data_IF_988646386994
#
_entry.id   IF_988646386994
#
_cell.length_a   1.000
_cell.length_b   1.000
_cell.length_c   1.000
_cell.angle_alpha   90.00
_cell.angle_beta   90.00
_cell.angle_gamma   90.00
#
_symmetry.space_group_name_H-M   'P 1'
#
loop_
_entity.id
_entity.type
_entity.pdbx_description
1 polymer ?
#
# COMPACT_ATOMS: atom_id res chain seq x y z
N UNK A 1 -5.45 9.79 -12.57
CA UNK A 1 -6.43 10.88 -13.37
C UNK A 1 -7.47 10.33 -14.93
N UNK A 2 -6.17 10.24 -15.10
CA UNK A 2 -6.59 9.57 -16.90
C UNK A 2 -7.80 8.50 -16.70
N UNK A 3 -7.45 7.69 -15.95
CA UNK A 3 -8.71 6.36 -15.73
C UNK A 3 -10.09 6.39 -16.15
N UNK A 4 -10.50 5.76 -16.64
CA UNK A 4 -12.03 5.85 -16.95
C UNK A 4 -12.62 5.18 -16.11
N UNK A 5 -11.93 3.35 -15.87
CA UNK A 5 -12.39 2.68 -15.02
C UNK A 5 -12.34 2.72 -13.36
N UNK A 6 -13.55 2.80 -12.52
CA UNK A 6 -13.44 2.75 -11.00
C UNK A 6 -11.76 1.97 -10.56
N UNK A 7 -12.58 0.54 -10.67
CA UNK A 7 -11.05 -0.08 -10.47
C UNK A 7 -9.60 -0.60 -10.41
N UNK A 8 -9.62 0.39 -12.29
CA UNK A 8 -8.24 0.86 -12.54
C UNK A 8 -7.45 2.11 -11.52
N UNK A 9 -8.39 2.86 -11.62
CA UNK A 9 -8.48 4.36 -10.83
C UNK A 9 -7.56 3.84 -9.33
N UNK A 10 -8.75 3.36 -8.92
CA UNK A 10 -8.20 2.11 -7.29
C UNK A 10 -6.76 1.48 -7.34
N UNK A 11 -6.90 0.49 -8.47
CA UNK A 11 -5.57 -0.19 -8.52
C UNK A 11 -3.85 0.90 -8.49
N UNK A 12 -4.42 1.87 -9.06
CA UNK A 12 -3.19 2.91 -9.46
C UNK A 12 -2.83 3.91 -7.69
N UNK A 13 -3.94 4.18 -7.20
CA UNK A 13 -4.45 4.59 -6.04
C UNK A 13 -3.45 4.24 -4.78
N UNK A 14 -3.62 2.85 -5.23
CA UNK A 14 -3.01 1.68 -4.51
C UNK A 14 -1.52 1.14 -4.41
N UNK A 15 -1.10 1.66 -5.99
CA UNK A 15 0.56 1.30 -5.96
C UNK A 15 0.83 2.83 -5.20
N UNK A 16 0.58 3.91 -4.82
CA UNK A 16 0.94 5.21 -4.65
C UNK A 16 0.90 4.62 -2.98
N UNK A 17 -0.23 4.51 -2.86
CA UNK A 17 -0.07 4.18 -1.05
C UNK A 17 0.37 3.12 -0.68
N UNK A 18 0.97 2.50 -1.09
CA UNK A 18 1.49 1.29 -0.88
C UNK A 18 3.33 1.90 -0.96
N UNK A 19 3.74 2.83 -1.61
CA UNK A 19 4.71 3.51 -1.79
C UNK A 19 4.90 4.22 -0.41
N UNK A 20 3.57 5.05 0.17
CA UNK A 20 3.30 5.76 1.31
C UNK A 20 4.24 4.54 2.26
N UNK A 21 3.72 3.49 2.67
CA UNK A 21 3.46 2.40 3.60
C UNK A 21 5.17 2.04 3.62
N UNK A 22 6.18 1.80 2.23
CA UNK A 22 7.30 1.53 2.01
C UNK A 22 8.28 2.60 2.78
N UNK A 23 7.75 3.81 2.16
CA UNK A 23 8.50 5.05 3.02
C UNK A 23 8.75 4.94 4.58
N UNK A 24 7.58 4.96 5.17
CA UNK A 24 7.72 4.39 6.49
C UNK A 24 8.24 3.16 6.98
N UNK A 25 8.44 2.39 6.58
CA UNK A 25 9.42 0.99 6.55
C UNK A 25 10.92 1.47 6.36
N UNK A 26 10.64 2.51 5.68
CA UNK A 26 12.62 2.77 5.32
C UNK A 26 12.93 3.79 6.35
N UNK A 27 12.11 4.89 6.85
CA UNK A 27 12.36 6.08 8.06
C UNK A 27 12.18 4.75 9.09
N UNK A 28 11.75 3.65 8.99
CA UNK A 28 12.09 2.91 10.23
C UNK A 28 13.23 2.24 10.54
N UNK A 29 13.95 1.52 9.63
CA UNK A 29 15.04 0.85 9.61
C UNK A 29 15.88 1.77 9.87
N UNK A 30 16.20 3.64 8.96
CA UNK A 30 16.83 4.17 9.40
C UNK A 30 16.89 4.76 11.46
N UNK A 31 15.85 4.68 11.73
CA UNK A 31 15.59 4.88 13.00
C UNK A 31 15.91 4.29 14.47
N UNK A 32 17.10 4.14 14.39
CA UNK A 32 17.53 3.26 15.38
C UNK A 32 16.70 3.28 17.47
N UNK A 33 16.42 2.00 17.77
CA UNK A 33 15.55 2.25 18.50
C UNK A 33 13.88 2.54 18.47
N UNK A 34 13.45 2.73 17.47
CA UNK A 34 12.13 3.30 17.62
C UNK A 34 10.72 2.09 17.11
N UNK A 35 11.64 0.89 16.96
CA UNK A 35 10.87 -0.35 15.99
C UNK A 35 9.47 -0.22 16.26
N UNK A 36 8.93 -0.87 17.57
CA UNK A 36 7.27 -0.42 18.16
C UNK A 36 6.89 0.62 17.78
N UNK A 37 6.89 2.07 17.92
CA UNK A 37 6.42 2.84 17.05
C UNK A 37 6.40 2.83 15.37
N UNK A 38 7.47 2.61 15.04
CA UNK A 38 7.02 2.73 13.57
C UNK A 38 6.06 1.16 13.45
N UNK A 39 6.51 -0.28 13.52
CA UNK A 39 5.34 -0.76 13.70
C UNK A 39 3.95 -0.80 13.97
N UNK A 40 3.78 0.45 14.82
CA UNK A 40 2.20 0.46 15.46
C UNK A 40 1.95 1.49 14.14
N UNK A 41 2.65 2.53 13.54
CA UNK A 41 2.34 3.37 12.71
C UNK A 41 2.01 2.72 11.29
N UNK A 42 2.65 1.91 10.96
CA UNK A 42 2.52 1.36 9.79
C UNK A 42 1.41 0.54 9.91
N UNK A 43 1.36 -0.54 11.07
CA UNK A 43 0.19 -1.28 11.38
C UNK A 43 -1.14 -0.49 11.23
N UNK A 44 -1.12 0.51 11.96
CA UNK A 44 -2.73 1.68 11.43
C UNK A 44 -2.71 2.11 10.51
N UNK A 45 -1.68 2.39 9.79
CA UNK A 45 -1.71 3.00 8.18
C UNK A 45 -2.31 1.95 7.20
N UNK A 46 -1.55 0.42 7.49
CA UNK A 46 -2.15 -0.01 6.50
C UNK A 46 -3.21 -1.20 6.43
N UNK A 47 -3.71 -0.81 8.53
CA UNK A 47 -5.20 -0.89 8.33
C UNK A 47 -6.46 0.04 8.02
N UNK A 48 -5.87 1.26 8.30
CA UNK A 48 -6.68 2.64 7.60
C UNK A 48 -7.16 2.40 6.40
N UNK A 49 -5.66 1.79 5.87
CA UNK A 49 -6.10 1.86 4.01
C UNK A 49 -6.89 0.69 3.58
N UNK A 50 -6.73 -0.87 4.37
CA UNK A 50 -7.51 -1.84 3.92
C UNK A 50 -8.71 -1.39 3.90
N UNK A 51 -9.27 -0.92 4.78
CA UNK A 51 -10.64 -0.48 5.53
C UNK A 51 -10.83 0.57 4.37
N UNK A 52 -10.09 1.43 3.90
CA UNK A 52 -10.65 2.13 3.00
C UNK A 52 -11.20 2.06 1.49
N UNK A 53 -9.75 1.09 1.04
CA UNK A 53 -9.74 0.59 0.22
C UNK A 53 -10.96 -0.61 -0.14
N UNK A 54 -11.07 -1.47 0.91
CA UNK A 54 -11.94 -2.48 0.98
C UNK A 54 -13.46 -1.70 0.64
N UNK A 55 -13.66 -0.84 1.40
CA UNK A 55 -14.99 -0.33 1.19
C UNK A 55 -15.18 0.39 -0.19
N UNK A 56 -14.35 1.00 -0.71
CA UNK A 56 -14.02 1.49 -2.02
C UNK A 56 -14.45 0.75 -3.35
N UNK A 57 -13.89 -0.54 -3.17
CA UNK A 57 -13.54 -1.60 -4.11
C UNK A 57 -14.84 -2.52 -4.26
N UNK A 58 -15.22 -2.69 -2.99
CA UNK A 58 -16.76 -3.22 -2.74
C UNK A 58 -17.85 -2.17 -3.07
N UNK A 59 -17.27 -1.13 -2.68
CA UNK A 59 -19.03 0.10 -2.99
C UNK A 59 -18.68 0.12 -4.90
N UNK A 60 -17.52 -0.11 -5.40
CA UNK A 60 -17.72 -0.20 -7.23
C UNK A 60 -18.42 -1.54 -7.41
N UNK A 61 -18.85 -2.88 -6.84
CA UNK A 61 -19.78 -4.02 -7.59
C UNK A 61 -21.17 -2.93 -6.80
N UNK A 62 -21.51 -2.41 -5.88
CA UNK A 62 -22.67 -1.48 -5.21
C UNK A 62 -23.28 -0.49 -6.01
N UNK A 63 -22.21 -0.21 -6.65
CA UNK A 63 -22.67 1.28 -7.72
C UNK A 63 -23.35 0.94 -8.95
N UNK A 64 -22.78 -0.26 -9.52
CA UNK A 64 -23.19 -1.10 -10.70
C UNK A 64 -24.60 -1.62 -10.43
N UNK A 65 -24.85 -1.78 -9.18
CA UNK A 65 -26.44 -2.35 -9.28
C UNK A 65 -27.20 -1.33 -9.03
N UNK A 66 -28.20 -1.51 -9.56
CA UNK A 66 -30.22 -0.96 -9.61
C UNK A 66 -30.58 -0.63 -7.93
N UNK A 67 -30.89 0.81 -7.58
CA UNK A 67 -31.17 1.14 -6.55
C UNK A 67 -31.76 2.05 -6.22
N UNK A 68 -32.52 2.51 -5.33
CA UNK A 68 -32.90 3.55 -5.02
C UNK A 68 -32.15 4.80 -4.79
N UNK A 69 -32.92 6.13 -5.22
CA UNK A 69 -31.86 7.43 -4.96
C UNK A 69 -31.25 7.69 -3.74
N UNK A 70 -32.06 7.01 -2.60
CA UNK A 70 -31.38 7.11 -0.97
C UNK A 70 -29.83 6.29 -0.72
N UNK A 71 -30.67 5.09 -1.16
CA UNK A 71 -28.91 3.76 -1.36
C UNK A 71 -28.54 4.61 -2.19
N UNK A 72 -28.04 4.99 -3.01
CA UNK A 72 -27.52 5.85 -4.01
C UNK A 72 -26.30 6.88 -3.47
N UNK A 73 -27.42 7.46 -2.64
CA UNK A 73 -26.61 8.81 -1.93
C UNK A 73 -25.78 8.20 -0.58
N UNK A 74 -26.69 6.83 0.27
CA UNK A 74 -26.17 6.56 1.15
C UNK A 74 -24.32 6.20 0.63
N UNK A 75 -24.37 5.47 -0.30
CA UNK A 75 -23.39 5.13 -1.04
C UNK A 75 -22.53 6.01 -1.47
N UNK A 76 -22.72 7.29 -2.16
CA UNK A 76 -21.68 8.32 -2.65
C UNK A 76 -21.62 8.94 -1.18
N UNK A 77 -22.06 8.98 0.04
CA UNK A 77 -21.57 9.93 0.90
C UNK A 77 -20.35 8.41 1.61
N UNK A 78 -20.55 7.37 1.77
CA UNK A 78 -19.41 6.34 2.33
C UNK A 78 -18.85 6.28 1.52
N UNK A 79 -18.47 6.36 0.25
CA UNK A 79 -17.52 6.67 -1.02
C UNK A 79 -16.77 7.76 -0.63
N UNK A 80 -17.20 8.80 -0.33
CA UNK A 80 -16.69 9.92 -0.21
C UNK A 80 -15.92 9.92 1.16
N UNK A 81 -16.65 9.47 1.92
CA UNK A 81 -15.87 9.28 3.51
C UNK A 81 -14.46 8.83 3.37
N UNK A 82 -14.73 7.57 2.75
CA UNK A 82 -13.41 6.59 2.58
C UNK A 82 -12.40 7.37 1.44
N UNK A 83 -12.80 7.95 0.50
CA UNK A 83 -11.72 8.97 0.08
C UNK A 83 -11.04 9.81 0.45
N UNK A 84 -11.82 10.89 1.03
CA UNK A 84 -11.47 11.90 2.38
C UNK A 84 -10.47 11.02 3.22
N UNK A 85 -10.74 9.73 3.44
CA UNK A 85 -10.32 9.38 4.65
C UNK A 85 -8.92 8.81 4.40
N UNK A 86 -8.52 8.35 2.66
CA UNK A 86 -7.31 8.32 2.07
C UNK A 86 -6.39 9.07 1.91
N UNK A 87 -7.25 10.26 1.35
CA UNK A 87 -6.70 11.94 1.31
C UNK A 87 -6.03 12.46 2.39
N UNK A 88 -5.92 11.76 3.83
CA UNK A 88 -5.70 12.29 5.05
C UNK A 88 -6.56 14.08 5.85
N UNK A 89 -8.14 13.45 5.31
CA UNK A 89 -8.92 14.67 5.74
C UNK A 89 -8.97 14.54 6.96
N UNK A 90 -9.25 15.80 7.84
CA UNK A 90 -9.17 15.82 9.04
C UNK A 90 -10.21 14.90 9.91
N UNK A 91 -9.83 14.78 11.15
CA UNK A 91 -10.93 14.01 11.76
C UNK A 91 -11.15 12.41 11.74
N UNK A 92 -10.57 12.00 10.47
CA UNK A 92 -10.45 10.60 9.88
C UNK A 92 -9.38 9.90 10.39
N UNK A 93 -8.77 8.00 9.72
CA UNK A 93 -8.25 7.22 9.91
C UNK A 93 -6.63 7.66 9.32
N UNK A 94 -6.83 8.47 8.22
CA UNK A 94 -5.75 9.25 7.46
C UNK A 94 -5.11 10.42 8.16
N UNK A 95 -6.12 10.77 8.37
CA UNK A 95 -5.22 12.03 9.42
C UNK A 95 -4.12 11.54 10.41
N UNK A 96 -4.91 10.59 11.03
CA UNK A 96 -3.83 9.83 12.35
C UNK A 96 -2.78 9.04 12.05
N UNK A 97 -2.89 8.30 10.46
CA UNK A 97 -2.00 7.05 9.95
C UNK A 97 -1.11 8.21 9.23
N UNK A 98 -1.32 9.24 8.40
CA UNK A 98 0.00 10.17 7.93
C UNK A 98 0.44 11.13 8.45
N UNK A 99 0.14 11.75 10.24
CA UNK A 99 0.18 12.46 11.01
C UNK A 99 1.46 11.66 11.80
N UNK A 100 1.10 10.14 12.22
CA UNK A 100 2.07 9.14 12.55
C UNK A 100 3.13 9.07 11.99
N UNK A 101 2.97 8.69 10.30
CA UNK A 101 4.25 8.60 9.72
C UNK A 101 5.16 9.95 9.41
N UNK A 102 4.15 11.51 9.62
CA UNK A 102 4.85 12.72 9.72
C UNK A 102 5.99 12.67 10.62
N UNK A 103 5.15 12.73 11.74
CA UNK A 103 5.71 12.04 13.04
C UNK A 103 6.91 11.12 12.92
N UNK A 104 7.36 10.33 12.71
CA UNK A 104 8.47 9.49 12.31
C UNK A 104 9.19 10.09 11.67
N UNK A 105 9.21 10.72 10.43
CA UNK A 105 10.09 11.35 9.61
C UNK A 105 10.82 12.11 10.00
N UNK A 106 9.90 13.49 10.72
CA UNK A 106 10.51 14.36 11.93
C UNK A 106 11.45 14.47 12.80
N UNK A 107 11.46 12.91 13.13
CA UNK A 107 11.70 11.92 14.41
C UNK A 107 13.45 11.67 13.94
N UNK A 108 13.26 11.85 12.56
CA UNK A 108 14.81 11.15 11.88
C UNK A 108 15.64 11.98 10.79
N UNK A 109 17.01 12.39 10.70
CA UNK A 109 17.98 12.88 10.07
C UNK A 109 18.09 12.29 9.20
N UNK A 110 17.83 12.34 7.58
CA UNK A 110 18.37 11.88 5.97
C UNK A 110 18.54 12.86 5.64
N UNK A 111 19.38 12.35 4.55
CA UNK A 111 19.42 13.69 3.14
C UNK A 111 18.45 13.75 2.73
N UNK A 112 17.45 12.88 2.48
CA UNK A 112 16.55 13.56 1.86
C UNK A 112 14.67 14.17 2.83
N UNK A 113 15.32 14.27 3.97
CA UNK A 113 13.99 14.45 4.40
C UNK A 113 13.24 16.03 4.11
N UNK A 114 14.17 16.70 3.39
CA UNK A 114 13.39 18.04 2.84
C UNK A 114 12.55 17.50 1.21
N UNK A 115 13.03 16.42 1.12
CA UNK A 115 12.03 15.68 -0.48
C UNK A 115 10.70 15.59 -0.14
N UNK A 116 11.00 14.47 1.19
CA UNK A 116 9.80 13.88 2.19
C UNK A 116 8.62 15.74 2.34
N UNK A 117 8.94 16.10 2.91
CA UNK A 117 8.60 17.68 3.60
C UNK A 117 7.55 17.92 2.00
N UNK A 118 8.04 17.72 0.67
CA UNK A 118 6.97 18.19 -0.37
C UNK A 118 6.34 16.90 -0.83
N UNK A 119 6.58 15.50 -0.87
CA UNK A 119 6.12 14.63 -1.31
C UNK A 119 5.20 14.31 -0.91
N UNK A 120 4.83 14.48 0.76
CA UNK A 120 4.17 13.87 1.54
C UNK A 120 2.53 14.61 1.42
N UNK A 121 2.93 15.84 1.69
CA UNK A 121 1.80 17.04 1.32
C UNK A 121 1.24 16.41 -0.10
N UNK A 122 2.03 16.65 -1.30
CA UNK A 122 1.43 16.08 -2.96
C UNK A 122 0.80 15.02 -2.75
N UNK A 123 1.48 13.66 -1.92
CA UNK A 123 0.56 12.95 -1.70
C UNK A 123 -1.01 12.69 -1.46
N UNK A 124 -1.64 13.69 -0.79
CA UNK A 124 -2.82 14.50 -0.24
C UNK A 124 -3.45 14.80 -1.41
N UNK A 125 -2.80 15.42 -2.06
CA UNK A 125 -3.37 16.40 -3.00
C UNK A 125 -3.98 15.62 -4.08
N UNK A 126 -2.52 14.32 -4.53
CA UNK A 126 -2.98 13.71 -5.78
C UNK A 126 -3.97 12.72 -5.66
N UNK A 127 -4.03 12.01 -3.99
CA UNK A 127 -5.08 10.70 -3.36
C UNK A 127 -6.24 11.61 -3.43
N UNK A 128 -6.51 13.01 -3.29
CA UNK A 128 -8.02 13.42 -3.02
C UNK A 128 -8.34 13.88 -4.25
N UNK A 129 -7.31 14.55 -5.72
CA UNK A 129 -7.98 14.77 -6.80
C UNK A 129 -8.31 13.31 -7.22
N UNK A 130 -7.78 11.90 -7.26
CA UNK A 130 -8.01 10.68 -7.35
C UNK A 130 -9.29 10.37 -7.04
N UNK A 131 -9.66 10.62 -5.68
CA UNK A 131 -10.88 10.29 -5.27
C UNK A 131 -11.95 10.84 -5.78
N UNK A 132 -11.98 12.12 -6.19
CA UNK A 132 -13.02 13.19 -6.62
C UNK A 132 -13.31 12.48 -7.97
N UNK A 133 -12.19 12.07 -8.64
CA UNK A 133 -12.44 11.31 -9.95
C UNK A 133 -12.92 10.26 -9.49
N UNK A 134 -12.80 9.35 -9.13
CA UNK A 134 -13.61 7.99 -8.76
C UNK A 134 -15.19 8.28 -8.32
N UNK A 135 -15.19 9.53 -7.66
CA UNK A 135 -16.75 9.34 -7.35
C UNK A 135 -17.15 10.13 -8.85
N UNK A 136 -16.68 10.79 -9.05
CA UNK A 136 -17.72 11.02 -10.50
C UNK A 136 -17.55 9.98 -11.61
N UNK A 137 -17.03 9.10 -11.76
CA UNK A 137 -17.06 7.96 -12.44
C UNK A 137 -17.72 6.64 -11.65
N UNK A 138 -18.05 6.80 -10.67
CA UNK A 138 -18.57 5.59 -10.10
C UNK A 138 -19.78 6.20 -9.35
N UNK A 139 -20.15 7.38 -9.43
CA UNK A 139 -21.28 7.66 -8.19
C UNK A 139 -22.41 7.90 -9.91
N UNK A 140 -22.60 8.22 -10.97
CA UNK A 140 -23.23 8.04 -11.87
C UNK A 140 -24.26 6.84 -11.74
N UNK A 141 -25.43 6.93 -12.46
CA UNK A 141 -26.15 5.37 -12.58
C UNK A 141 -25.54 5.09 -13.38
N UNK A 142 -25.51 3.63 -13.57
CA UNK A 142 -24.86 3.14 -14.64
C UNK A 142 -25.99 2.82 -15.65
N UNK A 143 -25.71 2.87 -16.79
CA UNK A 143 -26.24 2.86 -18.10
C UNK A 143 -26.89 1.81 -18.15
N UNK A 144 -26.45 0.66 -17.82
CA UNK A 144 -26.33 -0.85 -17.87
C UNK A 144 -26.26 -1.55 -16.23
N UNK A 145 -27.62 -1.48 -15.42
CA UNK A 145 -27.28 -2.37 -14.46
C UNK A 145 -26.70 -3.82 -14.17
N UNK A 146 -26.04 -4.37 -13.52
CA UNK A 146 -25.59 -5.21 -13.08
C UNK A 146 -26.07 -5.93 -11.69
N UNK A 147 -27.34 -6.39 -11.75
CA UNK A 147 -28.33 -6.87 -10.57
C UNK A 147 -28.84 -5.95 -10.08
N UNK A 148 -29.79 -6.25 -8.59
CA UNK A 148 -30.31 -4.80 -7.72
C UNK A 148 -29.20 -5.07 -7.01
N UNK A 149 -29.05 -3.95 -5.69
CA UNK A 149 -28.99 -3.71 -4.69
C UNK A 149 -28.87 -4.89 -3.67
N UNK A 150 -28.29 -5.65 -2.85
CA UNK A 150 -28.30 -6.85 -2.18
C UNK A 150 -27.85 -7.01 -0.77
N UNK A 151 -28.07 -6.89 0.71
CA UNK A 151 -27.62 -6.72 1.61
C UNK A 151 -26.54 -7.48 1.78
N UNK A 152 -26.20 -9.49 1.48
CA UNK A 152 -24.80 -9.53 1.35
C UNK A 152 -23.55 -8.60 1.42
N UNK A 153 -23.97 -7.49 0.47
CA UNK A 153 -22.49 -7.02 -0.22
C UNK A 153 -22.73 -5.61 0.73
N UNK A 154 -23.72 -4.71 0.90
CA UNK A 154 -23.81 -3.89 1.49
C UNK A 154 -23.22 -3.78 3.12
N UNK A 155 -24.13 -5.19 3.82
CA UNK A 155 -23.20 -5.15 5.13
C UNK A 155 -22.14 -5.04 5.14
N UNK A 156 -21.55 -6.06 4.41
CA UNK A 156 -19.36 -5.85 4.67
C UNK A 156 -19.09 -4.59 3.79
N UNK A 157 -19.84 -3.59 2.99
CA UNK A 157 -19.38 -2.80 2.71
C UNK A 157 -19.48 -1.58 3.53
N UNK A 158 -20.49 -1.52 4.57
CA UNK A 158 -21.04 -0.93 5.77
C UNK A 158 -20.05 -0.95 7.17
N UNK A 159 -19.78 -2.25 7.21
CA UNK A 159 -18.82 -2.27 8.37
C UNK A 159 -17.19 -1.67 8.06
N UNK A 160 -16.69 -2.36 6.44
CA UNK A 160 -15.87 -1.46 6.23
C UNK A 160 -15.79 -0.13 6.81
N UNK A 161 -16.88 0.48 5.92
CA UNK A 161 -17.25 1.89 6.20
C UNK A 161 -17.07 2.72 7.31
N UNK A 162 -17.72 2.01 8.51
CA UNK A 162 -17.94 2.18 10.06
C UNK A 162 -16.56 2.52 10.22
N UNK A 163 -15.55 0.68 9.70
CA UNK A 163 -13.95 0.60 9.92
C UNK A 163 -12.92 2.06 10.30
N UNK A 164 -13.60 2.39 8.69
CA UNK A 164 -12.66 4.04 8.61
C UNK A 164 -12.60 5.12 9.73
N UNK A 165 -14.02 5.43 10.21
CA UNK A 165 -15.03 5.98 11.08
C UNK A 165 -14.17 5.51 12.38
N UNK A 166 -14.12 4.43 12.89
CA UNK A 166 -14.06 3.90 14.26
C UNK A 166 -12.47 3.98 14.24
N UNK A 167 -11.31 3.59 13.39
CA UNK A 167 -10.33 3.40 13.74
C UNK A 167 -9.66 3.78 14.27
N UNK A 168 -9.53 5.52 14.10
CA UNK A 168 -8.83 6.30 14.34
C UNK A 168 -9.21 6.65 15.95
N UNK A 169 -10.38 6.84 16.13
CA UNK A 169 -10.60 7.11 17.98
C UNK A 169 -10.06 5.28 18.99
N UNK A 170 -10.35 4.33 17.99
CA UNK A 170 -9.95 3.23 18.94
C UNK A 170 -8.15 3.39 18.80
N UNK A 171 -7.50 3.64 18.14
CA UNK A 171 -6.42 3.88 18.21
C UNK A 171 -5.87 4.61 18.87
N UNK A 172 -6.79 6.11 19.23
CA UNK A 172 -6.57 7.02 20.38
C UNK A 172 -6.61 6.71 21.78
N UNK A 173 -8.05 5.61 21.93
CA UNK A 173 -8.44 5.45 23.44
C UNK A 173 -7.99 4.16 23.71
N UNK A 174 -7.34 3.17 23.14
CA UNK A 174 -6.28 2.25 22.98
C UNK A 174 -4.63 2.79 23.67
N UNK A 175 -5.06 4.21 23.45
CA UNK A 175 -3.38 4.66 23.55
C UNK A 175 -2.04 4.02 22.01
N UNK A 176 -2.49 3.38 21.15
CA UNK A 176 -1.15 3.11 20.34
C UNK A 176 -0.80 4.28 19.35
N UNK A 177 -2.07 5.44 19.45
CA UNK A 177 -1.34 6.52 18.90
C UNK A 177 -1.66 7.92 19.82
N UNK A 178 -0.60 8.91 20.31
CA UNK A 178 -1.13 10.00 21.00
C UNK A 178 -2.00 11.30 20.32
N UNK A 179 -2.54 11.86 20.78
CA UNK A 179 -2.82 13.01 20.11
C UNK A 179 -2.28 14.04 19.53
N UNK A 180 -0.76 14.10 19.96
CA UNK A 180 0.20 14.99 18.70
C UNK A 180 0.48 14.40 17.99
N UNK A 181 0.85 12.75 17.84
CA UNK A 181 1.20 11.89 16.44
C UNK A 181 -0.06 11.53 15.80
N UNK A 182 -1.06 11.75 16.51
CA UNK A 182 -2.64 11.79 15.24
C UNK A 182 -2.93 12.70 14.66
N UNK A 183 -2.35 14.22 15.04
CA UNK A 183 -2.51 15.54 14.62
C UNK A 183 -3.83 16.38 14.76
N UNK A 184 -3.94 15.91 16.07
CA UNK A 184 -5.28 16.47 16.92
C UNK A 184 -5.01 17.32 17.47
N UNK A 185 -4.72 18.50 17.01
CA UNK A 185 -4.28 19.84 17.60
C UNK A 185 -4.19 20.82 16.38
N UNK A 186 -4.63 21.78 16.62
CA UNK A 186 -4.84 23.04 15.25
C UNK A 186 -3.99 23.35 14.14
N UNK A 187 -2.80 23.18 14.59
CA UNK A 187 -2.28 22.76 13.18
C UNK A 187 -1.74 21.79 12.70
N UNK A 188 -1.83 20.90 13.25
CA UNK A 188 -2.05 19.35 13.19
C UNK A 188 -3.44 18.78 11.72
N UNK A 189 -4.41 19.80 12.42
CA UNK A 189 -5.84 19.52 11.65
C UNK A 189 -5.38 20.26 10.16
N UNK A 190 -5.00 21.49 10.49
CA UNK A 190 -4.65 22.63 9.17
C UNK A 190 -3.53 21.83 8.22
N UNK A 191 -2.48 21.27 8.84
CA UNK A 191 -1.57 20.62 8.27
C UNK A 191 -2.39 19.40 7.59
N UNK A 192 -4.02 18.70 7.89
CA UNK A 192 -4.50 17.78 6.97
C UNK A 192 -5.00 17.80 5.98
N UNK A 193 -6.05 19.47 6.57
CA UNK A 193 -6.98 19.91 5.80
C UNK A 193 -6.45 20.34 4.53
N UNK A 194 -5.29 21.33 4.32
CA UNK A 194 -4.65 22.07 3.09
C UNK A 194 -4.45 21.11 2.00
N UNK A 195 -4.03 19.75 1.78
CA UNK A 195 -3.77 19.37 0.58
C UNK A 195 -4.91 18.93 0.01
N UNK A 196 -6.33 18.25 0.93
CA UNK A 196 -7.27 17.84 0.63
C UNK A 196 -8.11 19.19 -0.36
N UNK A 197 -8.30 20.10 0.42
CA UNK A 197 -8.95 21.73 0.08
C UNK A 197 -8.01 22.09 -1.30
N UNK A 198 -6.66 22.05 -1.42
CA UNK A 198 -6.04 22.48 -2.41
C UNK A 198 -6.53 21.57 -3.97
N UNK A 199 -6.52 20.07 -3.30
CA UNK A 199 -6.93 19.51 -4.84
C UNK A 199 -8.30 19.71 -4.55
N UNK A 200 -9.37 19.81 -4.00
CA UNK A 200 -10.80 20.17 -4.08
C UNK A 200 -11.12 21.42 -4.74
N UNK A 201 -10.25 23.03 -4.71
CA UNK A 201 -10.34 23.88 -5.67
C UNK A 201 -9.75 23.60 -6.73
N UNK A 202 -8.60 22.54 -7.06
CA UNK A 202 -8.18 22.52 -8.29
C UNK A 202 -9.21 21.33 -9.04
N UNK A 203 -10.02 20.50 -8.40
CA UNK A 203 -11.08 19.52 -9.13
C UNK A 203 -11.94 20.65 -9.73
N UNK A 204 -12.52 21.88 -8.86
CA UNK A 204 -13.74 22.56 -9.18
C UNK A 204 -13.17 24.04 -10.46
N UNK A 205 -12.19 24.01 -10.40
CA UNK A 205 -11.46 25.56 -11.43
C UNK A 205 -11.41 24.63 -12.70
N UNK A 206 -10.55 23.13 -12.36
CA UNK A 206 -11.24 22.08 -13.91
C UNK A 206 -12.41 21.78 -14.26
N UNK A 207 -12.97 21.49 -13.54
CA UNK A 207 -14.84 21.22 -13.66
C UNK A 207 -15.50 22.66 -14.19
N UNK A 208 -15.07 24.08 -13.75
CA UNK A 208 -15.34 24.93 -14.74
C UNK A 208 -15.12 25.78 -15.85
N UNK A 209 -14.39 24.77 -16.21
CA UNK A 209 -13.61 25.43 -17.39
C UNK A 209 -13.55 24.19 -18.37
N UNK A 210 -14.46 24.47 -19.67
CA UNK A 210 -14.49 23.63 -20.39
C UNK A 210 -13.73 23.05 -21.63
N UNK A 211 -12.67 23.98 -21.75
CA UNK A 211 -11.56 24.11 -22.82
C UNK A 211 -10.36 23.06 -22.23
N UNK A 212 -10.33 23.02 -20.36
CA UNK A 212 -9.13 22.42 -19.95
C UNK A 212 -10.12 20.88 -19.58
N UNK A 213 -11.18 20.34 -19.60
CA UNK A 213 -11.63 19.41 -19.57
C UNK A 213 -11.68 19.04 -21.21
N UNK A 214 -11.64 19.68 -21.98
CA UNK A 214 -11.89 18.95 -23.50
C UNK A 214 -10.01 18.39 -23.40
N UNK A 215 -9.20 19.09 -23.46
CA UNK A 215 -7.78 18.58 -23.57
C UNK A 215 -7.69 17.83 -22.38
N UNK A 216 -7.98 17.42 -21.62
CA UNK A 216 -7.66 16.40 -20.08
C UNK A 216 -8.39 14.90 -20.85
N UNK A 217 -9.78 14.89 -21.38
CA UNK A 217 -10.27 14.21 -21.47
C UNK A 217 -9.55 13.31 -22.63
N UNK A 218 -8.63 14.05 -23.01
CA UNK A 218 -8.08 13.16 -24.65
C UNK A 218 -6.80 12.95 -23.95
N UNK A 219 -6.15 12.79 -23.23
CA UNK A 219 -5.28 12.06 -22.45
C UNK A 219 -5.52 11.15 -22.22
N UNK A 220 -5.71 9.76 -22.82
CA UNK A 220 -5.49 8.34 -22.12
C UNK A 220 -4.50 8.03 -22.30
N UNK A 221 -3.84 7.45 -20.75
CA UNK A 221 -2.74 6.50 -20.58
C UNK A 221 -3.77 5.01 -20.03
N UNK A 222 -3.01 4.20 -20.64
CA UNK A 222 -3.83 2.14 -20.78
C UNK A 222 -3.68 1.97 -19.56
N UNK A 223 -4.70 1.46 -18.86
CA UNK A 223 -4.28 0.75 -17.85
C UNK A 223 -3.27 -0.46 -17.58
N UNK A 224 -1.99 -0.17 -17.05
CA UNK A 224 -1.29 -0.95 -16.74
C UNK A 224 0.36 -0.80 -17.38
N UNK A 225 0.43 0.75 -18.10
CA UNK A 225 1.75 1.43 -18.55
C UNK A 225 2.63 1.85 -17.27
N UNK A 226 2.47 1.15 -15.80
CA UNK A 226 3.27 1.25 -14.69
C UNK A 226 4.19 -0.41 -15.58
N UNK A 227 2.96 -1.31 -15.07
CA UNK A 227 3.48 -2.78 -15.33
C UNK A 227 4.19 -2.59 -16.82
N UNK A 228 4.31 -1.88 -17.48
CA UNK A 228 5.15 -2.11 -18.73
C UNK A 228 6.43 -1.39 -18.16
N UNK A 229 6.41 -0.62 -17.71
CA UNK A 229 7.70 0.05 -17.45
C UNK A 229 8.42 -0.62 -16.26
N UNK A 230 7.74 -0.78 -15.36
CA UNK A 230 8.44 -2.32 -14.63
C UNK A 230 9.16 -3.45 -15.12
N UNK A 231 8.11 -3.96 -15.62
CA UNK A 231 8.42 -5.09 -17.03
C UNK A 231 10.16 -5.00 -17.87
N UNK A 232 10.03 -3.76 -17.90
CA UNK A 232 11.21 -3.22 -18.71
C UNK A 232 12.46 -2.85 -17.62
N UNK A 233 11.86 -2.70 -16.74
CA UNK A 233 12.96 -2.49 -15.74
C UNK A 233 14.10 -3.53 -15.11
N UNK A 234 12.86 -4.35 -14.96
CA UNK A 234 12.92 -6.00 -13.99
C UNK A 234 14.00 -7.04 -15.06
N UNK A 235 13.43 -6.75 -16.74
CA UNK A 235 14.54 -7.32 -17.78
C UNK A 235 15.33 -6.88 -17.83
N UNK A 236 15.59 -5.66 -17.56
CA UNK A 236 16.95 -4.87 -17.71
C UNK A 236 17.86 -5.26 -16.10
N UNK A 237 17.17 -5.30 -15.20
CA UNK A 237 18.19 -5.85 -13.85
C UNK A 237 18.46 -7.73 -14.16
N UNK A 238 17.80 -7.89 -15.03
CA UNK A 238 17.47 -9.34 -14.93
C UNK A 238 18.98 -9.90 -15.99
N UNK A 239 18.90 -9.02 -17.03
CA UNK A 239 19.99 -9.09 -18.33
C UNK A 239 21.29 -9.10 -17.53
N UNK A 240 20.94 -7.50 -16.62
CA UNK A 240 22.28 -7.02 -15.81
C UNK A 240 22.77 -8.64 -15.04
N UNK A 241 21.96 -9.24 -14.15
CA UNK A 241 22.08 -10.19 -13.24
C UNK A 241 22.85 -11.51 -14.30
N UNK A 242 21.97 -11.75 -15.64
CA UNK A 242 22.91 -12.77 -15.87
C UNK A 242 24.28 -12.69 -16.61
N UNK A 243 24.37 -11.19 -17.09
CA UNK A 243 25.31 -10.89 -18.12
C UNK A 243 26.52 -10.57 -17.21
N UNK A 244 26.66 -9.77 -15.93
CA UNK A 244 27.53 -9.54 -15.09
C UNK A 244 27.79 -10.42 -13.97
N UNK A 245 26.46 -10.96 -13.06
CA UNK A 245 26.45 -12.12 -11.72
C UNK A 245 26.92 -13.37 -12.22
N UNK A 246 26.28 -14.11 -12.98
CA UNK A 246 25.85 -15.03 -13.50
C UNK A 246 27.28 -15.66 -14.08
N UNK A 247 28.14 -15.48 -14.80
CA UNK A 247 29.20 -15.85 -15.53
C UNK A 247 29.99 -15.56 -14.40
N UNK A 248 30.67 -15.35 -13.28
CA UNK A 248 31.45 -14.99 -12.01
C UNK A 248 31.00 -16.07 -11.46
N UNK A 249 29.52 -16.32 -10.82
CA UNK A 249 28.87 -17.75 -9.82
C UNK A 249 28.95 -18.38 -10.44
N UNK A 250 28.44 -18.97 -11.79
CA UNK A 250 29.10 -20.43 -12.27
C UNK A 250 30.52 -20.56 -12.60
N UNK A 251 31.33 -19.63 -12.72
CA UNK A 251 33.30 -20.04 -12.58
C UNK A 251 33.48 -20.41 -10.94
N UNK A 252 32.49 -19.53 -10.30
CA UNK A 252 33.23 -19.98 -8.40
C UNK A 252 32.27 -21.27 -8.09
N UNK A 253 31.36 -21.78 -8.87
CA UNK A 253 30.26 -23.13 -8.60
C UNK A 253 30.96 -24.24 -9.43
N UNK A 254 31.85 -24.00 -10.20
CA UNK A 254 32.46 -24.91 -11.46
C UNK A 254 33.72 -25.29 -10.56
N UNK A 255 34.21 -24.71 -9.64
CA UNK A 255 35.37 -25.25 -9.25
C UNK A 255 35.22 -26.07 -8.26
N UNK A 256 34.49 -26.07 -7.36
CA UNK A 256 33.88 -27.00 -6.35
C UNK A 256 32.98 -28.52 -7.19
N UNK A 257 32.32 -28.10 -8.22
CA UNK A 257 31.81 -29.28 -8.92
C UNK A 257 33.00 -29.89 -9.69
N UNK A 258 33.87 -29.61 -10.52
CA UNK A 258 34.69 -30.16 -10.92
C UNK A 258 36.02 -30.98 -9.59
N UNK A 259 36.00 -30.78 -8.41
CA UNK A 259 36.74 -31.20 -7.46
C UNK A 259 35.73 -32.06 -7.27
N UNK A 260 34.64 -31.86 -6.84
CA UNK A 260 33.69 -32.99 -6.13
C UNK A 260 33.14 -34.12 -7.31
N UNK A 261 33.13 -33.92 -8.69
CA UNK A 261 33.69 -34.80 -9.33
C UNK A 261 34.58 -35.54 -9.52
N UNK A 262 35.83 -35.58 -9.19
CA UNK A 262 36.75 -36.35 -9.65
C UNK A 262 36.84 -37.01 -7.85
N UNK A 263 36.43 -36.11 -7.06
CA UNK A 263 36.21 -36.95 -5.88
C UNK A 263 35.53 -37.78 -5.62
N UNK A 264 33.99 -37.67 -6.34
CA UNK A 264 33.21 -38.55 -6.25
C UNK A 264 33.12 -39.99 -6.78
N UNK A 265 34.34 -39.70 -8.05
CA UNK A 265 34.59 -40.85 -9.11
C UNK A 265 35.77 -41.73 -8.41
N UNK A 266 36.84 -41.00 -7.10
CA UNK A 266 37.41 -41.67 -6.55
C UNK A 266 36.93 -42.40 -5.53
N UNK A 267 36.19 -41.45 -4.27
CA UNK A 267 35.39 -41.88 -3.61
C UNK A 267 33.88 -42.29 -3.34
N UNK A 268 33.61 -42.93 -4.69
CA UNK A 268 31.75 -43.09 -4.61
C UNK A 268 31.08 -43.91 -4.09
N UNK A 269 32.09 -45.18 -3.73
CA UNK A 269 31.75 -46.12 -2.37
C UNK A 269 31.10 -45.68 -1.07
N UNK A 270 32.12 -44.53 -1.13
CA UNK A 270 31.76 -44.06 0.71
C UNK A 270 30.73 -43.04 0.65
N UNK A 271 30.48 -42.40 -0.27
CA UNK A 271 29.18 -41.77 -0.65
C UNK A 271 27.91 -42.08 -0.49
N UNK A 272 27.65 -43.44 -1.07
CA UNK A 272 27.07 -43.82 -0.78
C UNK A 272 26.88 -44.82 0.74
N UNK A 273 27.23 -44.36 0.92
CA UNK A 273 27.09 -45.25 2.13
C UNK A 273 26.61 -43.99 3.16
N UNK A 274 27.83 -42.81 3.20
CA UNK A 274 27.27 -41.66 3.81
C UNK A 274 25.75 -41.10 3.69
N UNK A 275 25.80 -41.02 2.58
CA UNK A 275 24.45 -40.23 2.04
C UNK A 275 22.62 -40.91 2.75
N UNK A 276 22.98 -42.19 2.88
CA UNK A 276 21.76 -42.90 3.36
C UNK A 276 21.48 -42.45 4.50
N UNK A 277 22.91 -42.05 5.31
CA UNK A 277 21.97 -41.40 6.82
C UNK A 277 21.66 -40.13 6.88
N UNK A 278 22.04 -39.38 5.55
CA UNK A 278 22.21 -37.76 5.76
C UNK A 278 20.67 -36.70 5.66
N UNK A 279 19.67 -37.28 5.04
CA UNK A 279 18.80 -36.92 4.73
C UNK A 279 17.71 -37.05 5.71
N UNK A 280 17.55 -37.53 6.91
CA UNK A 280 16.98 -38.01 8.56
C UNK A 280 17.66 -36.90 8.96
N UNK A 281 19.20 -36.79 9.63
CA UNK A 281 20.23 -35.93 10.46
C UNK A 281 19.84 -34.39 9.95
N UNK A 282 20.26 -34.38 8.76
CA UNK A 282 19.80 -32.94 8.54
C UNK A 282 18.48 -32.18 8.82
N UNK A 283 17.61 -33.09 8.27
CA UNK A 283 15.82 -32.53 8.57
C UNK A 283 16.13 -32.39 9.91
N UNK A 284 16.12 -33.29 10.86
CA UNK A 284 16.24 -33.16 12.39
C UNK A 284 16.96 -31.62 12.56
N UNK A 285 18.10 -31.66 12.24
CA UNK A 285 19.20 -30.55 13.07
C UNK A 285 18.15 -28.91 12.05
N UNK A 286 17.60 -28.93 11.15
CA UNK A 286 17.13 -28.02 10.65
C UNK A 286 16.20 -27.63 11.26
N UNK A 287 15.16 -28.72 11.95
CA UNK A 287 14.16 -28.33 12.73
C UNK A 287 14.13 -28.06 14.08
N UNK A 288 15.10 -28.45 14.43
CA UNK A 288 15.69 -28.45 15.87
C UNK A 288 16.57 -26.92 15.73
N UNK A 289 16.91 -25.96 15.01
CA UNK A 289 17.66 -25.18 14.81
C UNK A 289 16.27 -23.57 14.47
N UNK A 290 15.24 -24.68 13.80
CA UNK A 290 14.23 -23.73 13.84
C UNK A 290 12.94 -23.56 14.70
N UNK A 291 13.36 -24.60 16.03
CA UNK A 291 12.55 -24.52 17.37
C UNK A 291 13.26 -23.58 18.08
N UNK A 292 14.52 -23.77 18.23
CA UNK A 292 15.46 -23.17 19.03
C UNK A 292 15.20 -21.41 18.99
N UNK A 293 15.34 -21.26 17.40
CA UNK A 293 15.36 -19.80 16.84
C UNK A 293 13.78 -19.32 17.28
N UNK A 294 13.02 -20.27 17.29
CA UNK A 294 11.20 -19.26 17.51
C UNK A 294 11.23 -19.67 19.34
N UNK A 295 11.64 -20.61 19.83
CA UNK A 295 11.94 -20.10 21.11
C UNK A 295 12.54 -18.91 21.88
N UNK A 296 13.80 -18.61 20.84
CA UNK A 296 14.74 -17.38 21.23
C UNK A 296 13.61 -15.77 20.68
N UNK A 297 12.79 -15.75 19.83
CA UNK A 297 12.24 -14.74 19.58
C UNK A 297 11.04 -14.93 20.49
N UNK A 298 10.52 -15.69 20.94
CA UNK A 298 9.21 -15.53 22.12
C UNK A 298 9.59 -15.30 23.73
N UNK A 299 10.77 -15.04 24.22
CA UNK A 299 11.73 -15.27 25.20
C UNK A 299 11.63 -13.46 25.23
N UNK A 300 10.95 -12.93 26.45
CA UNK A 300 11.02 -11.73 26.78
C UNK A 300 12.58 -11.30 26.90
#
# INVERSE_FOLDING_TARGET
MTQTHPKALLAYSSVSQMGLAAVGVGVGLAAAGKSAAVMTAVALFAAHHAFAKGALFLGTGLAACETSARNRRLLAAGLAVCGAALAGFPLTGGMAAKGALKYLVAGVEMPWSSLLEWLLPLTGITTMLLMIRFLCIAVPRPREPHGAWNLPMFVPWAVLVSGVLVLPWLALGMGWVGAKQAGLYPAGAWQAAWPPLVAAVIAGAVWNTSRVMGVLSRIRIPPGDVLSVFLVLMQGALAFFRIFIEPPSRMIQGIPSALLAQWKQRHGNLLQRIARYENFALGMLLMAALALGMAWMLWP
#
